data_IF_481775087331
#
_entry.id   IF_481775087331
#
_cell.length_a   1.000
_cell.length_b   1.000
_cell.length_c   1.000
_cell.angle_alpha   90.00
_cell.angle_beta   90.00
_cell.angle_gamma   90.00
#
_symmetry.space_group_name_H-M   'P 1'
#
loop_
_entity.id
_entity.type
_entity.pdbx_description
1 polymer ?
#
# COMPACT_ATOMS: atom_id res chain seq x y z
N UNK A 1 21.08 -55.14 88.24
CA UNK A 1 21.67 -55.07 86.93
C UNK A 1 20.07 -55.67 85.54
N UNK A 2 19.28 -54.08 85.63
CA UNK A 2 18.67 -54.49 84.36
C UNK A 2 17.81 -52.94 84.01
N UNK A 3 18.85 -52.67 82.97
CA UNK A 3 18.07 -51.20 82.51
C UNK A 3 18.82 -50.59 81.18
N UNK A 4 19.71 -52.07 80.73
CA UNK A 4 20.44 -51.14 79.01
C UNK A 4 19.69 -52.18 78.11
N UNK A 5 19.06 -52.84 78.16
CA UNK A 5 18.45 -53.41 76.80
C UNK A 5 17.16 -52.80 76.34
N UNK A 6 16.42 -51.74 77.25
CA UNK A 6 15.40 -50.67 76.10
C UNK A 6 15.76 -49.67 75.54
N UNK A 7 16.97 -49.13 75.53
CA UNK A 7 17.36 -48.10 74.71
C UNK A 7 17.88 -48.22 73.57
N UNK A 8 18.79 -50.06 73.61
CA UNK A 8 18.89 -50.71 72.11
C UNK A 8 17.94 -51.22 71.35
N UNK A 9 16.93 -51.81 72.03
CA UNK A 9 15.66 -52.06 71.52
C UNK A 9 15.12 -50.86 70.71
N UNK A 10 14.80 -49.53 71.14
CA UNK A 10 14.25 -48.08 70.92
C UNK A 10 15.23 -47.95 70.03
N UNK A 11 16.92 -47.91 70.10
CA UNK A 11 17.59 -47.63 68.70
C UNK A 11 17.24 -48.17 67.36
N UNK A 12 17.18 -49.59 67.50
CA UNK A 12 17.25 -50.38 66.37
C UNK A 12 15.58 -50.33 65.96
N UNK A 13 13.96 -50.03 66.57
CA UNK A 13 12.99 -49.55 65.84
C UNK A 13 13.39 -48.51 65.39
N UNK A 14 14.15 -47.39 65.86
CA UNK A 14 14.46 -46.27 65.15
C UNK A 14 15.05 -46.14 64.13
N UNK A 15 16.12 -46.66 63.77
CA UNK A 15 16.99 -47.22 63.03
C UNK A 15 16.04 -47.74 61.76
N UNK A 16 15.29 -48.90 62.10
CA UNK A 16 14.56 -49.75 61.27
C UNK A 16 12.85 -48.76 60.93
N UNK A 17 12.80 -48.03 61.11
CA UNK A 17 12.02 -47.05 60.66
C UNK A 17 12.49 -45.60 59.69
N UNK A 18 13.74 -45.41 59.96
CA UNK A 18 14.49 -44.82 59.73
C UNK A 18 14.72 -45.18 57.84
N UNK A 19 14.98 -46.63 57.61
CA UNK A 19 15.37 -47.82 56.69
C UNK A 19 14.80 -48.02 55.72
N UNK A 20 13.22 -48.16 56.80
CA UNK A 20 11.67 -48.33 56.00
C UNK A 20 11.40 -46.68 54.98
N UNK A 21 11.30 -45.50 56.35
CA UNK A 21 10.85 -44.37 55.11
C UNK A 21 12.02 -43.90 54.13
N UNK A 22 13.35 -44.34 54.29
CA UNK A 22 14.28 -44.10 53.32
C UNK A 22 13.75 -45.10 52.00
N UNK A 23 13.78 -46.40 51.98
CA UNK A 23 13.11 -47.23 51.33
C UNK A 23 12.00 -46.22 50.23
N UNK A 24 10.69 -46.63 50.98
CA UNK A 24 9.69 -45.86 50.89
C UNK A 24 10.24 -44.63 49.99
N UNK A 25 10.79 -43.16 50.33
CA UNK A 25 11.08 -42.46 49.59
C UNK A 25 12.06 -42.62 48.56
N UNK A 26 12.68 -43.56 48.66
CA UNK A 26 13.58 -43.90 47.17
C UNK A 26 12.56 -44.91 46.31
N UNK A 27 11.99 -45.33 46.85
CA UNK A 27 10.57 -46.26 45.99
C UNK A 27 9.74 -45.13 45.18
N UNK A 28 9.38 -44.00 46.03
CA UNK A 28 8.73 -43.12 45.89
C UNK A 28 9.64 -42.21 44.00
N UNK A 29 11.15 -41.68 44.85
CA UNK A 29 11.92 -41.38 44.07
C UNK A 29 12.01 -42.04 42.48
N UNK A 30 12.41 -42.95 42.53
CA UNK A 30 12.42 -44.05 41.36
C UNK A 30 10.74 -44.01 40.66
N UNK A 31 9.59 -43.62 41.09
CA UNK A 31 8.37 -43.63 40.60
C UNK A 31 8.35 -42.48 39.80
N UNK A 32 8.67 -41.30 40.58
CA UNK A 32 8.69 -39.88 40.23
C UNK A 32 9.67 -39.94 39.29
N UNK A 33 10.86 -39.98 38.97
CA UNK A 33 11.42 -40.39 37.68
C UNK A 33 11.42 -40.89 36.06
N UNK A 34 10.50 -41.75 36.67
CA UNK A 34 9.58 -42.40 35.47
C UNK A 34 8.86 -40.91 34.53
N UNK A 35 8.12 -39.80 34.83
CA UNK A 35 8.00 -38.76 34.30
C UNK A 35 8.82 -37.90 34.16
N UNK A 36 9.06 -36.55 33.01
CA UNK A 36 9.98 -35.83 33.01
C UNK A 36 9.83 -34.83 33.77
N UNK A 37 10.55 -33.80 34.71
CA UNK A 37 10.44 -33.01 35.77
C UNK A 37 9.73 -31.66 35.08
N UNK A 38 8.75 -31.71 36.04
CA UNK A 38 7.87 -30.16 35.61
C UNK A 38 8.74 -29.39 35.05
N UNK A 39 8.31 -28.21 34.41
CA UNK A 39 8.88 -26.92 33.61
C UNK A 39 9.82 -27.36 32.60
N UNK A 40 10.20 -28.74 32.33
CA UNK A 40 10.81 -29.15 30.79
C UNK A 40 10.26 -28.85 29.57
N UNK A 41 11.80 -28.33 28.81
CA UNK A 41 10.63 -27.76 27.41
C UNK A 41 11.61 -28.67 26.50
N UNK A 42 11.62 -29.11 25.33
CA UNK A 42 12.19 -29.59 24.06
C UNK A 42 11.87 -29.04 23.15
N UNK A 43 12.94 -28.15 22.08
CA UNK A 43 12.36 -27.43 21.23
C UNK A 43 11.01 -26.39 21.22
N UNK A 44 11.17 -26.18 22.21
CA UNK A 44 9.65 -25.27 22.78
C UNK A 44 8.60 -25.77 23.40
N UNK A 45 8.58 -27.19 23.10
CA UNK A 45 7.28 -27.88 23.63
C UNK A 45 7.83 -28.47 24.96
N UNK A 46 6.44 -27.87 26.06
CA UNK A 46 6.26 -28.35 27.32
C UNK A 46 6.43 -29.81 27.74
N UNK A 47 7.31 -30.69 27.99
CA UNK A 47 7.34 -31.95 28.25
C UNK A 47 7.24 -32.73 29.59
N UNK A 48 7.06 -31.45 30.31
CA UNK A 48 6.72 -31.62 31.79
C UNK A 48 6.12 -32.54 32.46
N UNK A 49 5.84 -33.83 32.89
CA UNK A 49 5.08 -34.81 33.55
C UNK A 49 4.49 -36.36 32.47
N UNK A 50 5.34 -35.64 30.91
CA UNK A 50 5.06 -36.63 29.90
C UNK A 50 6.35 -37.90 30.72
N UNK A 51 5.82 -39.35 29.85
CA UNK A 51 6.61 -40.40 29.93
C UNK A 51 8.04 -39.69 28.75
N UNK A 52 9.10 -40.41 28.98
CA UNK A 52 10.33 -40.25 27.73
C UNK A 52 9.61 -40.78 26.42
N UNK A 53 8.69 -41.66 25.83
CA UNK A 53 8.48 -42.19 24.95
C UNK A 53 6.80 -41.33 24.45
N UNK A 54 6.14 -40.68 25.66
CA UNK A 54 5.36 -40.08 24.70
C UNK A 54 6.00 -38.31 24.69
N UNK A 55 7.07 -38.01 25.51
CA UNK A 55 7.51 -36.63 24.79
C UNK A 55 8.46 -37.02 23.85
N UNK A 56 8.66 -37.83 23.07
CA UNK A 56 9.34 -38.46 21.45
C UNK A 56 8.32 -38.30 20.80
N UNK A 57 7.53 -38.84 20.74
CA UNK A 57 6.62 -38.86 20.51
C UNK A 57 5.36 -37.74 19.94
N UNK A 58 5.53 -36.84 20.90
CA UNK A 58 5.15 -36.01 20.68
C UNK A 58 5.92 -34.86 19.97
N UNK A 59 7.18 -34.66 19.98
CA UNK A 59 7.93 -34.27 18.99
C UNK A 59 7.85 -34.61 18.04
N UNK A 60 7.79 -35.90 17.44
CA UNK A 60 7.87 -36.24 16.30
C UNK A 60 6.64 -36.18 15.73
N UNK A 61 5.68 -35.73 15.87
CA UNK A 61 4.03 -35.47 15.75
C UNK A 61 4.14 -33.71 15.40
N UNK A 62 4.63 -33.05 16.54
CA UNK A 62 5.22 -31.64 15.95
C UNK A 62 5.76 -31.22 15.13
N UNK A 63 6.68 -32.38 14.60
CA UNK A 63 8.12 -32.18 13.79
C UNK A 63 7.17 -32.60 11.67
N UNK A 64 6.63 -33.85 11.86
CA UNK A 64 5.96 -34.12 11.41
C UNK A 64 4.05 -33.42 10.77
N UNK A 65 3.78 -32.45 11.30
CA UNK A 65 2.82 -31.21 11.21
C UNK A 65 3.22 -29.77 9.80
N UNK A 66 2.82 -29.35 9.15
CA UNK A 66 3.17 -28.47 7.97
C UNK A 66 3.11 -27.12 9.20
N UNK A 67 4.44 -26.93 8.65
CA UNK A 67 4.32 -24.93 9.37
C UNK A 67 3.52 -24.24 8.60
N UNK A 68 2.90 -23.28 8.88
CA UNK A 68 1.84 -22.41 8.70
C UNK A 68 2.99 -20.85 8.41
N UNK A 69 3.06 -20.77 7.08
CA UNK A 69 3.78 -19.89 6.48
C UNK A 69 2.94 -18.45 6.21
N UNK A 70 3.08 -17.64 6.48
CA UNK A 70 2.50 -16.31 6.01
C UNK A 70 2.95 -15.59 5.89
N UNK A 71 2.35 -15.18 3.89
CA UNK A 71 2.79 -14.08 3.17
C UNK A 71 1.40 -13.15 3.08
N UNK A 72 1.57 -11.96 3.07
CA UNK A 72 0.36 -10.99 3.47
C UNK A 72 -0.97 -11.21 3.78
N UNK A 73 -0.86 -12.20 5.00
CA UNK A 73 -2.25 -12.89 5.57
C UNK A 73 -2.73 -13.75 4.40
N UNK A 74 -2.06 -14.43 3.63
CA UNK A 74 -2.08 -16.04 3.25
C UNK A 74 -1.64 -16.96 3.80
N UNK A 75 -1.94 -17.95 3.97
CA UNK A 75 -1.41 -19.41 4.61
C UNK A 75 -0.59 -20.08 3.84
N UNK A 76 0.77 -20.37 3.85
CA UNK A 76 0.90 -20.75 3.08
C UNK A 76 1.77 -22.25 3.93
N UNK A 77 0.85 -23.55 3.95
CA UNK A 77 1.30 -24.59 4.46
C UNK A 77 2.73 -25.31 3.72
N UNK A 78 3.61 -25.28 4.88
CA UNK A 78 5.08 -25.97 4.65
C UNK A 78 5.35 -27.26 5.01
N UNK A 79 5.28 -28.16 3.81
CA UNK A 79 5.72 -29.63 4.36
C UNK A 79 6.90 -30.14 4.87
N UNK A 80 7.11 -30.95 6.17
CA UNK A 80 8.23 -30.97 6.16
C UNK A 80 9.33 -31.90 5.43
N UNK A 81 8.64 -32.40 4.44
CA UNK A 81 9.04 -33.07 3.17
C UNK A 81 9.80 -32.59 2.22
N UNK A 82 9.13 -31.27 2.34
CA UNK A 82 9.62 -30.49 0.70
C UNK A 82 10.64 -29.71 1.12
N UNK A 83 11.37 -29.47 2.52
CA UNK A 83 12.56 -28.88 2.94
C UNK A 83 13.39 -29.69 4.02
N UNK A 84 13.04 -31.36 3.55
CA UNK A 84 13.83 -32.66 4.01
C UNK A 84 13.95 -32.23 5.57
N UNK A 85 12.93 -32.07 6.43
CA UNK A 85 13.02 -31.92 7.55
C UNK A 85 13.07 -33.18 7.91
N UNK A 86 14.04 -33.58 8.97
CA UNK A 86 14.36 -35.23 9.47
C UNK A 86 14.76 -34.45 10.96
N UNK A 87 14.31 -35.50 12.15
CA UNK A 87 13.96 -35.98 13.86
C UNK A 87 14.71 -36.85 13.82
N UNK A 88 15.64 -36.56 14.40
CA UNK A 88 16.48 -37.84 15.24
C UNK A 88 15.76 -38.30 16.44
N UNK A 89 15.16 -39.20 16.24
CA UNK A 89 14.59 -39.55 17.87
C UNK A 89 15.52 -40.18 18.59
N UNK A 90 16.85 -40.94 18.15
CA UNK A 90 17.31 -41.91 18.71
C UNK A 90 18.52 -41.13 19.55
N UNK A 91 19.51 -39.94 18.58
CA UNK A 91 19.83 -38.95 19.10
C UNK A 91 19.02 -37.85 20.28
N UNK A 92 18.40 -37.57 19.85
CA UNK A 92 17.22 -36.73 21.07
C UNK A 92 17.18 -37.43 22.06
N UNK A 93 16.87 -38.80 21.86
CA UNK A 93 16.37 -39.49 23.34
C UNK A 93 17.93 -40.19 24.18
N UNK A 94 19.51 -40.19 23.62
CA UNK A 94 20.21 -39.61 23.98
C UNK A 94 20.87 -38.53 24.63
N UNK A 95 20.24 -37.39 23.97
CA UNK A 95 20.43 -35.95 24.45
C UNK A 95 19.47 -35.94 26.25
N UNK A 96 18.63 -36.57 25.66
CA UNK A 96 17.55 -36.48 26.78
C UNK A 96 18.06 -37.46 28.16
N UNK A 97 18.57 -38.68 27.53
CA UNK A 97 19.33 -39.29 29.07
C UNK A 97 20.54 -39.12 29.42
N UNK A 98 21.17 -38.05 28.52
CA UNK A 98 22.74 -37.45 28.94
C UNK A 98 21.91 -36.38 30.32
N UNK A 99 21.04 -35.48 29.71
CA UNK A 99 20.75 -34.25 30.72
C UNK A 99 19.81 -35.33 31.69
N UNK A 100 18.96 -35.76 31.77
CA UNK A 100 18.57 -36.68 32.74
C UNK A 100 19.25 -37.37 33.78
N UNK A 101 20.88 -38.14 33.38
CA UNK A 101 21.52 -38.70 34.24
C UNK A 101 22.40 -37.96 35.58
N UNK A 102 22.59 -36.49 35.85
CA UNK A 102 22.65 -35.80 36.48
C UNK A 102 21.41 -35.92 37.90
N UNK A 103 20.42 -36.13 37.20
CA UNK A 103 18.78 -35.88 38.18
C UNK A 103 18.29 -37.46 38.89
N UNK A 104 19.18 -38.31 38.23
CA UNK A 104 18.64 -39.21 38.46
C UNK A 104 19.84 -39.57 39.37
N UNK A 105 20.81 -39.42 39.57
CA UNK A 105 21.59 -39.88 40.44
C UNK A 105 21.59 -39.80 42.29
N UNK A 106 22.66 -40.27 42.92
CA UNK A 106 22.06 -39.59 44.48
C UNK A 106 21.93 -38.31 44.49
N UNK A 107 22.56 -37.36 44.22
CA UNK A 107 22.25 -36.13 44.42
C UNK A 107 20.94 -35.85 44.00
N UNK A 108 20.41 -36.29 42.95
CA UNK A 108 18.72 -36.35 42.39
C UNK A 108 18.03 -36.80 43.62
N UNK A 109 18.28 -37.42 44.46
CA UNK A 109 18.02 -38.50 45.32
C UNK A 109 17.65 -37.59 46.87
N UNK A 110 18.91 -36.42 46.87
CA UNK A 110 18.91 -35.91 48.48
C UNK A 110 17.99 -34.96 47.83
N UNK A 111 18.25 -34.40 46.48
CA UNK A 111 17.39 -32.80 46.03
C UNK A 111 15.71 -33.23 46.28
N UNK A 112 14.96 -34.56 45.64
CA UNK A 112 14.40 -34.94 45.85
C UNK A 112 13.56 -35.22 47.68
N UNK A 113 14.53 -35.36 48.32
CA UNK A 113 14.03 -35.90 49.85
C UNK A 113 13.75 -34.14 50.35
N UNK A 114 14.95 -33.35 49.95
CA UNK A 114 14.73 -31.95 50.50
C UNK A 114 14.00 -31.34 49.73
N UNK A 115 13.07 -31.75 49.31
CA UNK A 115 12.41 -30.85 48.36
C UNK A 115 12.62 -29.37 47.54
N UNK A 116 13.77 -29.67 46.84
CA UNK A 116 14.37 -28.71 46.23
C UNK A 116 13.72 -28.47 45.15
N UNK A 117 13.55 -27.35 44.51
CA UNK A 117 12.91 -27.14 42.72
C UNK A 117 14.20 -27.41 42.33
N UNK A 118 13.67 -28.39 41.07
CA UNK A 118 14.17 -28.48 40.01
C UNK A 118 14.70 -27.43 39.15
N UNK A 119 16.01 -26.88 38.65
CA UNK A 119 16.56 -26.08 37.64
C UNK A 119 15.66 -26.65 36.04
N UNK A 120 14.30 -25.24 35.32
CA UNK A 120 14.79 -25.59 33.91
C UNK A 120 15.91 -26.87 33.47
N UNK A 121 15.93 -27.60 32.53
CA UNK A 121 16.51 -28.57 32.28
C UNK A 121 16.04 -28.33 30.24
N UNK A 122 17.03 -27.10 29.64
CA UNK A 122 17.24 -26.98 28.52
C UNK A 122 17.59 -28.83 27.47
N UNK A 123 17.18 -29.53 26.88
CA UNK A 123 17.24 -30.73 26.08
C UNK A 123 17.80 -30.43 24.52
N UNK A 124 18.78 -30.35 23.45
CA UNK A 124 18.99 -30.20 22.43
C UNK A 124 17.88 -31.35 21.59
N UNK A 125 17.24 -30.92 21.02
CA UNK A 125 16.46 -31.83 20.01
C UNK A 125 17.29 -31.78 18.99
N UNK A 126 17.85 -32.92 18.27
CA UNK A 126 18.49 -33.11 17.04
C UNK A 126 17.25 -33.56 15.54
N UNK A 127 17.35 -32.15 15.47
CA UNK A 127 16.20 -32.04 14.20
C UNK A 127 17.02 -30.80 13.17
N UNK A 128 17.23 -31.09 11.93
CA UNK A 128 17.62 -30.48 10.95
C UNK A 128 16.80 -30.65 9.57
N UNK A 129 16.86 -29.35 8.81
CA UNK A 129 16.33 -29.20 7.19
C UNK A 129 17.59 -28.86 6.56
N UNK A 130 17.03 -28.84 4.95
CA UNK A 130 17.68 -28.40 3.96
C UNK A 130 17.72 -27.03 3.95
N UNK A 131 19.03 -26.43 3.99
CA UNK A 131 18.95 -24.97 3.69
C UNK A 131 18.55 -24.63 2.34
N UNK A 132 19.04 -25.14 1.30
CA UNK A 132 18.79 -24.91 -0.66
C UNK A 132 17.63 -25.59 -0.90
N UNK A 133 16.51 -26.31 0.12
CA UNK A 133 15.37 -26.80 -0.37
C UNK A 133 14.26 -25.74 0.16
N UNK A 134 14.87 -25.15 1.51
CA UNK A 134 14.25 -23.72 1.88
C UNK A 134 14.59 -22.94 1.12
N UNK A 135 15.33 -22.50 0.46
CA UNK A 135 15.41 -21.67 -0.26
C UNK A 135 14.58 -21.97 -1.79
N UNK A 136 14.94 -23.28 -2.05
CA UNK A 136 14.01 -23.11 -3.19
C UNK A 136 12.34 -23.02 -2.76
N UNK A 137 11.95 -23.35 -1.66
CA UNK A 137 10.45 -22.76 -1.74
C UNK A 137 10.22 -21.42 -1.01
N UNK A 138 11.21 -20.87 -0.75
CA UNK A 138 10.44 -19.02 -0.04
C UNK A 138 11.29 -18.40 -2.01
N UNK A 139 11.80 -18.97 -2.80
CA UNK A 139 11.85 -18.66 -4.43
C UNK A 139 10.56 -18.94 -5.53
N UNK A 140 9.72 -20.06 -4.92
CA UNK A 140 8.69 -20.35 -5.59
C UNK A 140 7.51 -19.23 -4.89
N UNK A 141 8.02 -19.17 -3.85
CA UNK A 141 7.06 -17.95 -3.07
C UNK A 141 6.76 -17.25 -3.81
N UNK A 142 8.29 -16.70 -3.63
CA UNK A 142 8.31 -15.06 -4.52
C UNK A 142 7.71 -15.21 -6.08
N UNK A 143 8.30 -16.37 -6.62
CA UNK A 143 7.49 -16.09 -7.85
C UNK A 143 6.14 -16.29 -8.23
N UNK A 144 5.20 -16.73 -7.25
CA UNK A 144 3.61 -17.21 -7.17
C UNK A 144 3.53 -16.21 -6.83
N UNK A 145 3.62 -15.01 -5.89
CA UNK A 145 3.04 -14.18 -4.79
C UNK A 145 3.73 -12.92 -5.23
N UNK A 146 5.16 -12.89 -5.27
CA UNK A 146 5.34 -11.13 -5.39
C UNK A 146 5.03 -10.93 -6.44
N UNK A 147 4.73 -9.32 -6.49
CA UNK A 147 3.70 -8.52 -7.45
C UNK A 147 4.64 -6.97 -7.49
N UNK A 148 4.49 -6.60 -8.51
CA UNK A 148 4.95 -4.99 -8.87
C UNK A 148 3.71 -4.09 -8.66
N UNK A 149 4.99 -2.95 -8.30
CA UNK A 149 3.57 -2.43 -8.05
C UNK A 149 2.57 -1.63 -9.42
N UNK A 150 1.43 -1.58 -9.40
CA UNK A 150 0.97 -1.02 -10.35
C UNK A 150 0.36 0.52 -10.55
N UNK A 151 0.14 1.20 -11.70
CA UNK A 151 0.17 2.56 -11.96
C UNK A 151 -1.32 2.61 -11.68
N UNK A 152 -1.91 3.87 -11.50
CA UNK A 152 -3.27 3.89 -11.60
C UNK A 152 -3.72 3.94 -12.74
N UNK A 153 -4.68 3.44 -13.31
CA UNK A 153 -5.95 2.86 -14.87
C UNK A 153 -7.06 3.76 -15.11
N UNK A 154 -6.39 4.47 -16.06
CA UNK A 154 -7.51 5.13 -16.67
C UNK A 154 -8.78 4.45 -17.18
N UNK A 155 -10.46 4.69 -16.77
CA UNK A 155 -11.78 3.93 -17.11
C UNK A 155 -12.50 4.84 -17.91
N UNK A 156 -12.34 5.21 -19.04
CA UNK A 156 -13.22 5.73 -19.76
C UNK A 156 -14.52 6.18 -19.74
N UNK A 157 -14.95 4.55 -19.43
CA UNK A 157 -16.28 4.75 -19.79
C UNK A 157 -17.04 4.90 -18.57
N UNK A 158 -16.44 5.22 -17.20
CA UNK A 158 -16.37 5.44 -15.92
C UNK A 158 -16.32 7.32 -15.41
N UNK A 159 -15.49 7.36 -16.49
CA UNK A 159 -15.17 8.99 -16.65
C UNK A 159 -13.92 8.82 -15.16
N UNK A 160 -13.21 7.43 -14.54
CA UNK A 160 -12.77 7.36 -13.09
C UNK A 160 -11.19 7.13 -13.74
N UNK A 161 -10.28 7.10 -12.52
CA UNK A 161 -9.21 6.44 -12.55
C UNK A 161 -9.36 6.00 -11.41
N UNK A 162 -8.68 4.58 -11.74
CA UNK A 162 -8.61 3.22 -10.73
C UNK A 162 -7.11 3.41 -10.08
N UNK A 163 -7.17 3.94 -8.47
CA UNK A 163 -5.86 3.84 -7.78
C UNK A 163 -5.12 3.08 -8.23
N UNK A 164 -3.53 3.38 -8.52
CA UNK A 164 -2.22 2.46 -8.24
C UNK A 164 -2.90 1.46 -7.33
N UNK A 165 -2.21 0.24 -7.04
CA UNK A 165 -1.82 -0.77 -5.98
C UNK A 165 -0.35 -0.86 -6.02
N UNK A 166 -0.63 -0.74 -4.27
CA UNK A 166 1.03 -1.20 -4.17
C UNK A 166 1.91 -2.43 -4.51
N UNK A 167 3.20 -2.52 -4.73
CA UNK A 167 3.75 -4.03 -4.66
C UNK A 167 4.55 -4.52 -3.55
N UNK A 168 4.48 -5.98 -3.86
CA UNK A 168 4.95 -6.66 -2.74
C UNK A 168 5.84 -7.49 -3.55
N UNK A 169 7.17 -7.29 -2.40
CA UNK A 169 8.27 -8.45 -3.07
C UNK A 169 8.84 -9.35 -1.57
N UNK A 170 8.63 -10.57 -1.75
CA UNK A 170 9.48 -11.42 -0.48
C UNK A 170 10.85 -11.01 -0.04
N UNK A 171 11.21 -10.52 1.14
CA UNK A 171 12.77 -10.45 1.64
C UNK A 171 13.22 -12.27 1.76
N UNK A 172 13.78 -12.76 1.59
CA UNK A 172 14.10 -14.34 1.73
C UNK A 172 14.84 -14.14 2.30
N UNK A 173 16.44 -12.82 2.69
CA UNK A 173 16.82 -12.75 3.19
C UNK A 173 16.71 -12.79 4.72
N UNK A 174 15.79 -11.80 4.86
CA UNK A 174 15.55 -11.72 6.30
C UNK A 174 14.45 -12.63 6.61
N UNK A 175 13.52 -13.31 5.88
CA UNK A 175 12.57 -14.60 6.02
C UNK A 175 13.23 -16.12 6.39
N UNK A 176 13.94 -15.86 5.44
CA UNK A 176 14.71 -17.52 6.13
C UNK A 176 15.21 -17.80 7.15
N UNK A 177 15.82 -16.64 8.05
CA UNK A 177 16.09 -17.48 9.33
C UNK A 177 15.13 -17.78 10.21
N UNK A 178 14.06 -16.30 10.12
CA UNK A 178 12.39 -16.54 10.63
C UNK A 178 11.93 -18.57 10.67
N UNK A 179 12.00 -18.50 9.41
CA UNK A 179 11.32 -19.83 8.80
C UNK A 179 12.13 -20.62 9.62
N UNK A 180 13.52 -21.06 9.54
CA UNK A 180 14.96 -21.70 9.54
C UNK A 180 14.64 -21.71 11.82
N UNK A 181 14.04 -20.86 12.37
CA UNK A 181 14.17 -21.35 13.78
C UNK A 181 12.64 -21.92 13.84
N UNK A 182 11.35 -21.17 12.90
CA UNK A 182 10.42 -22.12 12.87
C UNK A 182 10.18 -23.55 13.03
N UNK A 183 11.13 -23.69 12.03
CA UNK A 183 11.02 -25.22 11.57
C UNK A 183 12.35 -26.48 12.73
N UNK A 184 12.99 -25.35 13.45
CA UNK A 184 13.49 -26.03 14.48
C UNK A 184 12.73 -26.22 16.23
N UNK A 185 11.54 -25.38 16.19
CA UNK A 185 10.80 -24.89 17.17
C UNK A 185 9.73 -26.22 17.28
N UNK A 186 8.95 -26.98 17.87
CA UNK A 186 7.78 -28.02 17.89
C UNK A 186 6.80 -27.22 18.58
N UNK A 187 7.30 -25.97 19.37
CA UNK A 187 6.06 -24.83 19.60
C UNK A 187 5.74 -24.14 18.72
N UNK A 188 6.71 -23.88 17.82
CA UNK A 188 5.73 -22.57 16.75
C UNK A 188 4.87 -23.01 15.36
N UNK A 189 4.16 -23.25 15.45
CA UNK A 189 3.35 -23.78 14.11
C UNK A 189 3.10 -23.01 12.99
N UNK A 190 3.18 -21.23 13.36
CA UNK A 190 3.52 -20.35 12.37
C UNK A 190 4.68 -19.45 12.33
N UNK A 191 4.65 -18.91 11.08
CA UNK A 191 5.72 -18.31 10.83
C UNK A 191 5.14 -17.10 9.71
N UNK A 192 5.26 -15.35 10.25
CA UNK A 192 5.30 -14.55 8.76
C UNK A 192 6.50 -14.64 8.14
N UNK A 193 6.21 -14.17 6.76
CA UNK A 193 7.50 -13.62 6.42
C UNK A 193 7.77 -12.65 5.96
N UNK A 194 8.86 -12.12 5.93
CA UNK A 194 9.09 -10.24 5.91
C UNK A 194 8.80 -10.17 4.55
N UNK A 195 7.97 -9.30 3.65
CA UNK A 195 7.83 -8.93 3.14
C UNK A 195 7.91 -6.98 2.60
N UNK A 196 8.82 -6.86 1.51
CA UNK A 196 8.83 -5.50 1.13
C UNK A 196 7.84 -4.79 0.37
N UNK A 197 7.47 -3.65 1.18
CA UNK A 197 6.03 -2.96 0.16
C UNK A 197 6.87 -2.06 -0.81
N UNK A 198 6.39 -1.87 -1.75
CA UNK A 198 7.00 -0.60 -2.58
C UNK A 198 5.33 0.02 -2.81
N UNK A 199 5.30 1.60 -2.30
CA UNK A 199 4.05 2.29 -3.48
C UNK A 199 3.83 2.13 -4.65
N UNK A 200 2.33 2.44 -5.25
CA UNK A 200 2.16 2.99 -6.08
C UNK A 200 2.68 3.68 -7.16
N UNK A 201 3.18 3.72 -8.38
CA UNK A 201 3.24 4.98 -8.94
C UNK A 201 2.53 6.05 -8.56
N UNK A 202 2.82 7.02 -8.98
CA UNK A 202 1.84 8.34 -8.57
C UNK A 202 1.27 8.72 -9.63
N UNK A 203 0.15 9.30 -9.55
CA UNK A 203 -0.83 9.75 -10.76
C UNK A 203 0.05 10.63 -11.21
N UNK A 204 0.01 10.68 -12.62
CA UNK A 204 0.51 11.64 -13.30
C UNK A 204 -0.06 12.47 -14.96
N UNK A 205 0.18 13.23 -15.24
CA UNK A 205 -0.93 14.02 -16.19
C UNK A 205 -0.58 12.75 -17.58
N UNK A 206 0.40 12.61 -17.48
CA UNK A 206 0.06 11.23 -18.90
C UNK A 206 -1.50 10.21 -18.53
N UNK A 207 -1.17 9.98 -17.11
CA UNK A 207 -2.45 8.92 -17.20
C UNK A 207 -3.78 9.43 -17.29
N UNK A 208 -3.59 11.28 -17.36
CA UNK A 208 -5.07 11.97 -17.43
C UNK A 208 -5.43 12.53 -19.27
N UNK A 209 -4.10 12.22 -19.62
CA UNK A 209 -4.01 12.50 -21.17
C UNK A 209 -4.24 10.98 -22.00
N UNK A 210 -4.13 9.92 -21.41
CA UNK A 210 -4.84 8.02 -21.50
C UNK A 210 -6.59 8.55 -21.31
N UNK A 211 -6.65 9.07 -20.37
CA UNK A 211 -8.31 8.79 -20.20
C UNK A 211 -8.86 9.72 -21.30
N UNK A 212 -8.43 11.26 -21.31
CA UNK A 212 -9.42 12.09 -21.87
C UNK A 212 -9.18 11.75 -22.92
N UNK A 213 -7.71 10.99 -23.87
CA UNK A 213 -7.58 10.47 -25.57
C UNK A 213 -8.57 9.62 -25.92
N UNK A 214 -9.05 9.07 -24.34
CA UNK A 214 -9.79 7.75 -25.09
C UNK A 214 -10.93 8.55 -24.98
N UNK A 215 -11.46 8.81 -24.37
CA UNK A 215 -12.75 10.16 -24.34
C UNK A 215 -13.47 10.83 -25.38
N UNK A 216 -12.07 11.00 -25.75
CA UNK A 216 -12.41 12.03 -27.10
C UNK A 216 -12.45 10.96 -28.26
N UNK A 217 -11.35 9.82 -28.06
CA UNK A 217 -11.70 8.94 -29.49
C UNK A 217 -13.27 8.21 -29.53
N UNK A 218 -13.46 8.23 -28.70
CA UNK A 218 -15.32 7.97 -29.07
C UNK A 218 -15.90 9.04 -29.71
N UNK A 219 -15.67 10.03 -29.98
CA UNK A 219 -16.23 10.96 -30.94
C UNK A 219 -15.44 11.23 -32.41
N UNK A 220 -14.93 10.22 -33.02
CA UNK A 220 -13.91 10.39 -34.11
C UNK A 220 -14.81 11.42 -35.21
N UNK A 221 -15.78 11.84 -35.33
CA UNK A 221 -16.67 12.91 -35.79
C UNK A 221 -16.45 14.36 -35.36
N UNK A 222 -15.61 14.52 -34.23
CA UNK A 222 -15.13 15.89 -33.38
C UNK A 222 -14.13 16.02 -33.69
N UNK A 223 -13.48 17.21 -33.85
CA UNK A 223 -12.45 17.94 -33.40
C UNK A 223 -12.37 18.24 -32.12
N UNK A 224 -11.61 17.62 -31.07
CA UNK A 224 -11.97 17.86 -29.37
C UNK A 224 -10.66 18.60 -28.97
N UNK A 225 -10.62 19.80 -28.44
CA UNK A 225 -9.85 20.43 -27.78
C UNK A 225 -9.52 20.59 -26.46
N UNK A 226 -8.74 20.39 -25.91
CA UNK A 226 -8.70 20.45 -24.33
C UNK A 226 -7.15 20.56 -24.24
N UNK A 227 -6.74 21.68 -23.29
CA UNK A 227 -5.64 22.31 -22.19
C UNK A 227 -6.10 22.09 -20.83
N UNK A 228 -5.30 21.38 -20.10
CA UNK A 228 -5.03 21.53 -18.30
C UNK A 228 -4.08 22.20 -17.85
N UNK A 229 -3.62 22.97 -17.14
CA UNK A 229 -2.55 23.25 -16.39
C UNK A 229 -3.04 22.92 -14.76
N UNK A 230 -1.68 21.93 -14.45
CA UNK A 230 -1.45 22.10 -12.40
C UNK A 230 -1.14 23.22 -12.44
N UNK A 231 -1.73 23.71 -11.56
CA UNK A 231 -1.18 25.63 -10.88
C UNK A 231 -0.67 25.12 -9.82
N UNK A 232 -0.67 24.23 -9.01
CA UNK A 232 0.38 23.64 -8.27
C UNK A 232 2.22 23.63 -8.58
N UNK A 233 2.17 22.65 -9.75
CA UNK A 233 3.54 21.76 -10.48
C UNK A 233 3.71 22.48 -11.50
N UNK A 234 2.72 23.69 -12.52
CA UNK A 234 2.97 24.17 -13.61
C UNK A 234 3.09 22.96 -14.76
N UNK A 235 2.75 21.69 -14.86
CA UNK A 235 2.81 20.66 -15.59
C UNK A 235 0.98 21.19 -16.89
N UNK A 236 1.76 21.07 -17.65
CA UNK A 236 0.04 21.07 -18.74
C UNK A 236 0.04 20.36 -19.79
N UNK A 237 -1.03 20.23 -20.32
CA UNK A 237 -1.32 18.77 -21.10
C UNK A 237 -2.40 19.43 -22.17
N UNK A 238 -1.75 19.57 -23.43
CA UNK A 238 -2.37 19.81 -24.63
C UNK A 238 -3.15 18.79 -25.52
N UNK A 239 -4.16 18.92 -25.83
CA UNK A 239 -4.80 17.64 -26.80
C UNK A 239 -5.61 18.93 -28.25
N UNK A 240 -4.95 19.05 -29.09
CA UNK A 240 -5.22 19.70 -30.42
C UNK A 240 -5.56 21.23 -29.35
N UNK A 241 -4.82 22.01 -28.63
CA UNK A 241 -4.57 22.58 -27.31
C UNK A 241 -4.39 23.96 -28.25
N UNK A 242 -3.59 24.23 -29.32
CA UNK A 242 -3.57 25.29 -30.42
C UNK A 242 -3.96 25.17 -31.46
N UNK A 243 -5.53 24.20 -31.67
CA UNK A 243 -6.14 24.39 -32.80
C UNK A 243 -7.45 25.99 -32.55
N UNK A 244 -7.69 26.54 -33.52
CA UNK A 244 -8.36 27.75 -33.83
C UNK A 244 -9.78 26.54 -33.85
N UNK A 245 -10.77 27.21 -32.82
CA UNK A 245 -12.07 26.99 -32.53
C UNK A 245 -13.20 28.31 -32.49
N UNK A 246 -14.31 28.65 -32.97
CA UNK A 246 -15.05 29.75 -32.93
C UNK A 246 -15.71 30.10 -31.38
N UNK A 247 -14.78 31.68 -30.87
CA UNK A 247 -14.90 31.91 -30.18
C UNK A 247 -16.27 31.71 -29.21
N UNK A 248 -17.90 32.01 -29.46
CA UNK A 248 -18.70 31.78 -28.97
C UNK A 248 -18.88 32.40 -27.86
N UNK A 249 -19.72 32.08 -26.44
CA UNK A 249 -20.28 32.72 -25.67
C UNK A 249 -18.61 32.41 -24.80
N UNK A 250 -17.37 31.99 -24.82
CA UNK A 250 -16.34 31.74 -24.05
C UNK A 250 -15.58 32.91 -23.88
N UNK A 251 -15.82 34.42 -25.11
CA UNK A 251 -14.97 35.35 -25.80
C UNK A 251 -15.74 36.09 -24.36
N UNK A 252 -16.20 35.76 -23.87
CA UNK A 252 -17.14 37.03 -23.15
C UNK A 252 -16.43 36.65 -21.72
N UNK A 253 -15.84 35.68 -21.17
CA UNK A 253 -14.84 35.62 -20.46
C UNK A 253 -13.92 36.79 -20.46
N UNK A 254 -13.33 36.56 -21.78
CA UNK A 254 -12.22 37.94 -22.00
C UNK A 254 -13.01 39.68 -22.17
N UNK A 255 -13.93 39.52 -22.73
CA UNK A 255 -14.49 41.13 -22.06
C UNK A 255 -15.10 41.45 -20.78
N UNK A 256 -15.05 40.16 -19.27
CA UNK A 256 -15.51 40.20 -18.43
C UNK A 256 -14.14 40.96 -17.45
N UNK A 257 -12.79 40.20 -18.01
CA UNK A 257 -11.52 40.16 -17.66
C UNK A 257 -11.30 41.86 -18.32
N UNK A 258 -11.22 41.94 -19.61
CA UNK A 258 -10.57 43.70 -20.06
C UNK A 258 -12.15 44.56 -19.79
N UNK A 259 -13.35 44.31 -19.14
CA UNK A 259 -14.03 44.98 -18.35
C UNK A 259 -13.33 45.87 -16.75
N UNK A 260 -13.34 44.87 -16.26
CA UNK A 260 -12.69 44.81 -15.32
C UNK A 260 -11.15 45.48 -14.60
N UNK A 261 -10.51 45.34 -16.31
CA UNK A 261 -9.50 46.39 -16.23
C UNK A 261 -9.73 47.78 -16.39
N UNK A 262 -10.58 48.29 -16.78
CA UNK A 262 -11.17 49.76 -17.02
C UNK A 262 -11.76 50.52 -15.56
N UNK A 263 -12.38 49.39 -15.13
CA UNK A 263 -12.97 49.49 -13.66
C UNK A 263 -12.22 49.69 -12.61
N UNK A 264 -12.75 51.16 -11.90
CA UNK A 264 -12.23 50.50 -10.46
C UNK A 264 -13.91 50.53 -9.39
N UNK A 265 -13.61 49.67 -8.40
CA UNK A 265 -15.01 49.61 -7.73
C UNK A 265 -15.12 51.06 -6.89
N UNK A 266 -16.48 51.21 -6.38
CA UNK A 266 -17.53 50.37 -6.58
C UNK A 266 -18.49 50.40 -7.99
N UNK A 267 -18.68 49.35 -8.21
CA UNK A 267 -19.70 49.48 -9.70
C UNK A 267 -20.79 50.07 -9.37
N UNK A 268 -21.29 50.65 -10.72
CA UNK A 268 -22.69 51.09 -11.13
C UNK A 268 -23.73 49.93 -10.22
N UNK A 269 -24.92 49.89 -10.58
CA UNK A 269 -25.78 48.89 -10.03
C UNK A 269 -25.95 48.70 -12.05
N UNK A 270 -26.06 49.79 -13.25
CA UNK A 270 -26.25 49.53 -14.18
C UNK A 270 -25.59 48.37 -15.11
N UNK A 271 -23.98 49.06 -14.64
CA UNK A 271 -22.56 48.04 -15.31
C UNK A 271 -22.24 46.51 -14.28
N UNK A 272 -23.04 46.56 -12.76
CA UNK A 272 -23.33 45.26 -11.58
C UNK A 272 -24.86 44.25 -13.31
N UNK A 273 -25.43 44.81 -13.40
CA UNK A 273 -26.22 44.19 -14.62
C UNK A 273 -25.85 43.87 -15.68
N UNK A 274 -25.22 44.37 -16.03
CA UNK A 274 -24.29 43.73 -17.20
C UNK A 274 -23.29 42.50 -17.27
N UNK A 275 -22.54 42.97 -16.74
CA UNK A 275 -21.54 42.43 -15.71
C UNK A 275 -22.55 40.84 -15.03
N UNK A 276 -23.58 40.71 -14.50
CA UNK A 276 -24.25 39.92 -13.81
C UNK A 276 -24.72 38.90 -15.26
N UNK A 277 -25.25 39.67 -15.98
CA UNK A 277 -26.40 39.16 -17.40
C UNK A 277 -25.31 38.38 -18.33
N UNK A 278 -24.12 38.71 -18.83
CA UNK A 278 -22.99 38.54 -19.84
C UNK A 278 -22.72 36.95 -19.34
N UNK A 279 -21.98 36.93 -17.72
CA UNK A 279 -21.87 35.48 -17.76
C UNK A 279 -23.16 34.56 -16.82
N UNK A 280 -24.09 35.16 -16.67
CA UNK A 280 -25.20 35.06 -16.07
C UNK A 280 -26.30 33.78 -16.77
N UNK A 281 -27.33 33.55 -15.86
CA UNK A 281 -28.13 32.17 -16.59
C UNK A 281 -28.57 32.30 -18.34
N UNK A 282 -28.56 33.73 -18.80
CA UNK A 282 -28.90 33.81 -20.49
C UNK A 282 -27.47 34.49 -21.32
N UNK A 283 -26.44 34.17 -20.53
CA UNK A 283 -24.96 34.58 -21.21
C UNK A 283 -25.69 35.31 -22.47
N UNK A 284 -25.79 36.88 -21.94
CA UNK A 284 -26.58 38.03 -23.06
C UNK A 284 -25.38 38.43 -23.33
N UNK A 285 -25.59 37.94 -25.12
CA UNK A 285 -24.88 38.55 -26.56
C UNK A 285 -25.13 40.27 -26.15
N UNK A 286 -26.60 40.85 -25.69
CA UNK A 286 -26.47 42.22 -25.82
C UNK A 286 -25.92 42.92 -24.62
N UNK A 287 -25.95 41.91 -23.08
CA UNK A 287 -24.86 42.52 -22.08
C UNK A 287 -23.73 42.67 -22.35
N UNK A 288 -23.00 41.55 -22.72
CA UNK A 288 -21.56 41.54 -23.29
C UNK A 288 -21.68 43.08 -24.41
N UNK A 289 -22.29 43.05 -26.09
CA UNK A 289 -22.05 44.51 -26.42
C UNK A 289 -22.10 45.11 -25.67
N UNK A 290 -23.06 45.94 -24.76
CA UNK A 290 -23.26 46.87 -23.78
C UNK A 290 -21.74 47.40 -23.08
N UNK A 291 -21.09 46.07 -22.76
CA UNK A 291 -20.05 45.92 -22.06
C UNK A 291 -18.40 46.25 -23.05
N UNK A 292 -18.65 45.58 -24.00
CA UNK A 292 -17.58 46.05 -25.21
C UNK A 292 -17.79 47.19 -25.88
N UNK A 293 -19.31 48.32 -26.10
CA UNK A 293 -18.99 49.40 -26.48
C UNK A 293 -18.95 50.51 -25.31
N UNK A 294 -19.45 50.38 -24.29
CA UNK A 294 -19.82 51.47 -23.53
C UNK A 294 -18.66 51.64 -21.81
N UNK A 295 -17.77 50.25 -21.79
CA UNK A 295 -16.95 50.12 -21.33
C UNK A 295 -15.59 50.43 -21.75
N UNK A 296 -15.66 49.22 -22.50
CA UNK A 296 -14.02 49.09 -23.29
C UNK A 296 -13.70 49.81 -24.54
N UNK A 297 -14.82 50.26 -25.38
CA UNK A 297 -14.76 50.60 -26.61
C UNK A 297 -14.96 52.08 -26.97
N UNK A 298 -15.12 53.16 -25.49
CA UNK A 298 -15.58 54.47 -25.49
C UNK A 298 -16.15 55.11 -26.27
N UNK A 299 -18.10 53.80 -26.34
CA UNK A 299 -19.02 53.97 -27.24
C UNK A 299 -19.25 53.85 -28.55
N UNK A 300 -18.14 52.59 -28.77
CA UNK A 300 -17.83 52.31 -30.10
C UNK A 300 -17.69 50.73 -30.09
N UNK A 301 -19.04 50.15 -30.34
CA UNK A 301 -18.97 48.44 -30.34
C UNK A 301 -17.42 47.85 -31.14
N UNK A 302 -17.32 48.27 -32.64
CA UNK A 302 -16.15 48.01 -33.07
C UNK A 302 -14.60 48.35 -32.53
N UNK A 303 -14.69 49.92 -32.05
CA UNK A 303 -13.85 49.94 -31.38
C UNK A 303 -12.95 48.95 -29.91
N UNK A 304 -13.73 48.71 -29.06
CA UNK A 304 -14.58 47.59 -28.43
C UNK A 304 -13.64 46.38 -28.15
N UNK A 305 -14.15 45.51 -29.63
CA UNK A 305 -13.69 44.86 -30.09
C UNK A 305 -11.90 44.41 -30.54
N UNK A 306 -11.79 45.59 -31.05
CA UNK A 306 -10.34 45.70 -31.77
C UNK A 306 -9.24 46.29 -30.54
N UNK A 307 -9.79 46.85 -29.37
CA UNK A 307 -9.03 47.05 -27.89
C UNK A 307 -9.26 45.75 -27.25
N UNK A 308 -10.17 44.94 -27.05
CA UNK A 308 -10.29 43.55 -26.75
C UNK A 308 -8.96 42.69 -27.12
N UNK A 309 -9.30 42.94 -28.33
CA UNK A 309 -7.97 41.95 -29.54
C UNK A 309 -7.05 42.59 -28.98
N UNK A 310 -6.07 43.92 -29.10
CA UNK A 310 -5.17 44.16 -28.47
C UNK A 310 -4.82 43.84 -27.25
N UNK A 311 -5.12 43.94 -25.98
CA UNK A 311 -5.30 43.24 -24.52
C UNK A 311 -5.09 42.22 -24.65
N UNK A 312 -5.87 41.23 -25.34
CA UNK A 312 -5.32 39.47 -25.58
C UNK A 312 -4.22 39.57 -26.64
N UNK A 313 -3.77 40.21 -27.41
CA UNK A 313 -2.16 40.44 -28.10
C UNK A 313 -1.04 40.64 -26.54
N UNK A 314 -1.66 41.73 -26.20
CA UNK A 314 -0.95 42.23 -25.09
C UNK A 314 -0.26 40.96 -24.34
N UNK A 315 -0.95 40.00 -23.86
CA UNK A 315 -1.45 39.21 -22.68
C UNK A 315 -0.61 37.74 -23.54
N UNK A 316 0.11 37.89 -25.05
CA UNK A 316 0.67 37.03 -25.98
C UNK A 316 -0.53 35.86 -25.95
N UNK A 317 -1.85 35.82 -26.38
CA UNK A 317 -3.17 34.85 -26.08
C UNK A 317 -3.39 35.37 -27.90
N UNK A 318 -2.17 35.27 -28.59
CA UNK A 318 -2.15 35.85 -30.03
C UNK A 318 -3.56 35.11 -31.01
N UNK A 319 -4.29 34.27 -30.70
CA UNK A 319 -5.14 33.42 -31.19
C UNK A 319 -6.43 33.35 -30.75
N UNK A 320 -6.63 34.30 -29.43
CA UNK A 320 -7.72 35.32 -28.98
C UNK A 320 -8.12 36.02 -29.58
N UNK A 321 -8.82 36.30 -30.64
CA UNK A 321 -9.59 37.79 -30.83
C UNK A 321 -11.30 37.58 -31.05
N UNK A 322 -11.09 38.90 -31.34
CA UNK A 322 -12.94 39.10 -31.83
C UNK A 322 -12.77 40.80 -32.15
N UNK A 323 -13.04 41.08 -33.77
CA UNK A 323 -13.08 41.67 -34.81
C UNK A 323 -14.51 42.48 -35.06
N UNK A 324 -15.55 42.18 -34.46
CA UNK A 324 -17.04 42.55 -34.54
C UNK A 324 -17.62 42.27 -33.02
N UNK A 325 -18.69 43.18 -32.80
CA UNK A 325 -19.58 42.70 -31.62
C UNK A 325 -20.44 41.28 -31.98
N UNK A 326 -21.26 41.09 -30.78
CA UNK A 326 -22.00 39.58 -30.98
C UNK A 326 -23.13 40.20 -32.08
N UNK A 327 -23.57 39.42 -32.69
CA UNK A 327 -25.23 39.11 -33.06
C UNK A 327 -25.18 39.76 -34.64
N UNK A 328 -23.41 40.28 -34.98
CA UNK A 328 -22.91 40.83 -36.23
C UNK A 328 -22.88 40.26 -37.49
N UNK A 329 -23.87 40.28 -38.46
CA UNK A 329 -23.80 39.53 -39.87
C UNK A 329 -22.62 40.25 -40.76
N UNK A 330 -22.05 39.40 -41.44
CA UNK A 330 -21.51 39.62 -42.73
C UNK A 330 -21.18 40.98 -43.19
N UNK A 331 -20.48 42.16 -42.32
CA UNK A 331 -20.21 42.95 -42.99
C UNK A 331 -19.07 43.07 -44.14
N UNK A 332 -18.45 42.37 -44.32
CA UNK A 332 -17.19 42.10 -45.46
C UNK A 332 -15.82 42.10 -44.46
N UNK A 333 -15.78 42.22 -43.44
CA UNK A 333 -14.51 42.27 -42.50
C UNK A 333 -13.94 41.05 -42.72
N UNK A 334 -12.55 41.00 -42.39
CA UNK A 334 -11.28 40.48 -42.64
C UNK A 334 -11.18 39.75 -41.53
N UNK A 335 -11.21 38.49 -41.57
CA UNK A 335 -10.41 37.58 -40.12
C UNK A 335 -9.09 37.97 -39.90
N UNK A 336 -8.62 37.99 -38.39
CA UNK A 336 -7.54 38.14 -38.47
C UNK A 336 -6.49 36.52 -38.17
N UNK A 337 -5.69 36.77 -38.63
CA UNK A 337 -4.48 35.64 -38.94
C UNK A 337 -3.68 35.30 -37.86
N UNK A 338 -4.26 33.76 -37.62
CA UNK A 338 -3.21 33.27 -36.66
C UNK A 338 -2.45 32.70 -36.92
N UNK A 339 -1.64 31.91 -35.70
CA UNK A 339 -0.85 31.04 -35.96
C UNK A 339 -1.60 29.36 -36.39
N UNK A 340 -3.04 29.30 -34.93
CA UNK A 340 -3.66 28.56 -34.74
C UNK A 340 -4.75 28.46 -36.39
N UNK A 341 -5.05 29.88 -36.72
CA UNK A 341 -6.30 29.70 -37.50
C UNK A 341 -5.20 29.30 -39.05
N UNK A 342 -4.39 28.91 -39.23
CA UNK A 342 -3.41 28.90 -40.83
C UNK A 342 -2.91 27.52 -40.70
N UNK A 343 -3.59 26.92 -40.01
CA UNK A 343 -3.33 25.36 -39.67
C UNK A 343 -4.30 24.83 -41.01
N UNK A 344 -3.81 23.81 -41.54
CA UNK A 344 -3.65 23.20 -42.97
C UNK A 344 -4.29 21.74 -42.28
N UNK A 345 -3.99 21.04 -41.07
CA UNK A 345 -3.62 19.51 -40.94
C UNK A 345 -4.72 19.30 -39.91
N UNK A 346 -5.50 20.20 -39.33
CA UNK A 346 -6.30 20.08 -38.82
C UNK A 346 -7.42 21.68 -38.75
N UNK A 347 -8.67 21.44 -38.97
CA UNK A 347 -9.37 22.46 -38.92
C UNK A 347 -10.81 22.29 -38.61
N UNK A 348 -11.44 23.45 -37.11
CA UNK A 348 -12.70 22.97 -37.00
C UNK A 348 -14.34 23.97 -37.68
N UNK A 349 -13.16 25.05 -39.19
CA UNK A 349 -14.41 25.75 -39.57
C UNK A 349 -14.57 26.97 -38.69
N UNK A 350 -13.87 27.56 -38.00
CA UNK A 350 -13.96 28.82 -36.64
C UNK A 350 -14.80 29.65 -37.41
N UNK A 351 -15.40 30.59 -36.77
CA UNK A 351 -16.44 31.59 -37.24
C UNK A 351 -15.15 32.72 -37.35
N UNK A 352 -15.01 33.48 -38.39
CA UNK A 352 -14.25 34.44 -38.90
C UNK A 352 -13.95 35.50 -38.11
N UNK A 353 -15.00 35.73 -37.32
CA UNK A 353 -15.55 36.99 -36.60
C UNK A 353 -14.70 36.81 -35.28
N UNK A 354 -14.86 35.97 -34.54
CA UNK A 354 -14.61 35.72 -33.09
C UNK A 354 -13.71 34.55 -32.80
N UNK A 355 -12.63 34.26 -32.45
CA UNK A 355 -11.61 32.62 -32.35
C UNK A 355 -10.62 32.89 -30.85
N UNK A 356 -10.33 31.57 -30.43
CA UNK A 356 -9.74 31.70 -29.43
C UNK A 356 -9.19 29.83 -29.46
N UNK A 357 -8.39 29.88 -28.84
CA UNK A 357 -7.97 28.34 -28.56
C UNK A 357 -7.89 27.99 -26.76
N UNK A 358 -8.12 26.24 -26.99
CA UNK A 358 -7.84 25.99 -25.81
C UNK A 358 -7.12 25.88 -24.88
N UNK A 359 -5.68 26.06 -25.63
CA UNK A 359 -4.68 26.84 -24.38
C UNK A 359 -4.78 28.10 -24.31
N UNK A 360 -5.07 29.17 -25.25
CA UNK A 360 -5.04 30.78 -24.94
C UNK A 360 -6.15 31.09 -23.87
N UNK A 361 -7.33 30.45 -23.99
CA UNK A 361 -8.66 30.86 -23.21
C UNK A 361 -8.32 30.21 -21.39
N UNK A 362 -7.72 28.96 -21.95
CA UNK A 362 -7.12 28.21 -20.33
C UNK A 362 -6.28 28.99 -19.84
N UNK A 363 -5.28 29.76 -20.53
CA UNK A 363 -4.45 30.41 -19.61
C UNK A 363 -4.67 31.95 -19.29
N UNK A 364 -6.15 32.35 -19.91
CA UNK A 364 -7.21 33.55 -19.40
C UNK A 364 -7.23 33.40 -18.01
N UNK A 365 -7.99 32.18 -18.00
CA UNK A 365 -8.18 31.60 -17.38
C UNK A 365 -7.62 31.18 -15.57
#
# INVERSE_FOLDING_TARGET
MRRKSGCIAWGVIIAALAVLFLAWQYASFRQAGRVLPEGMTMAGLDVGGMSREQALNALEVAFATPLDVVYQGQHLPLAPDSVELYFDSDATAANLDAALAKSRGLDGFIAYVLRRPQEPIAVPVAVGYSEERLDGFLTRVAQQYDQPPQPPVPLPTGLTISPGQPGYTLDITASRPLVGAALLSAAQQQVTLTVQTAPPPPLTMDVLEELLRAIAGGHADLVTGIFVKDLQTGEELGINAEVAYAGLSVLKIAILEETYRYLDPPLSAEVSDWLSDTLGVTSSNFKANLLLQNVIGGGDGYQGAENLTTSMNYLGLVNTFMVAPYDEEDNGLFTIVTQANSRTDITTNPDPYMQTTPLDIGLLL
#
